data_IF_842522492666
#
_entry.id   IF_842522492666
#
_cell.length_a   1.000
_cell.length_b   1.000
_cell.length_c   1.000
_cell.angle_alpha   90.00
_cell.angle_beta   90.00
_cell.angle_gamma   90.00
#
_symmetry.space_group_name_H-M   'P 1'
#
loop_
_entity.id
_entity.type
_entity.pdbx_description
1 polymer ?
#
# COMPACT_ATOMS: atom_id res chain seq x y z
N UNK A 1 -17.99 21.23 -26.84
CA UNK A 1 -16.77 20.26 -27.41
C UNK A 1 -16.24 19.69 -26.50
N UNK A 2 -16.75 18.59 -26.46
CA UNK A 2 -17.10 17.72 -25.91
C UNK A 2 -16.85 15.92 -26.77
N UNK A 3 -15.93 15.40 -25.78
CA UNK A 3 -15.10 14.22 -26.29
C UNK A 3 -15.36 12.92 -25.85
N UNK A 4 -17.25 13.01 -25.93
CA UNK A 4 -17.82 11.50 -25.75
C UNK A 4 -18.45 10.54 -27.12
N UNK A 5 -17.30 10.34 -27.89
CA UNK A 5 -17.81 9.93 -29.05
C UNK A 5 -17.28 8.38 -29.34
N UNK A 6 -16.28 7.97 -28.49
CA UNK A 6 -16.16 6.50 -28.63
C UNK A 6 -17.10 5.14 -27.89
N UNK A 7 -16.97 4.12 -28.61
CA UNK A 7 -17.93 2.81 -28.66
C UNK A 7 -17.88 2.12 -27.14
N UNK A 8 -16.87 2.54 -26.14
CA UNK A 8 -17.01 1.85 -24.98
C UNK A 8 -16.79 3.33 -23.98
N UNK A 9 -18.07 3.29 -23.17
CA UNK A 9 -17.97 4.42 -22.04
C UNK A 9 -17.42 3.98 -21.14
N UNK A 10 -15.58 4.30 -21.07
CA UNK A 10 -14.74 4.48 -19.61
C UNK A 10 -15.37 4.86 -18.51
N UNK A 11 -15.46 4.55 -17.40
CA UNK A 11 -16.25 5.27 -16.00
C UNK A 11 -15.77 6.37 -15.65
N UNK A 12 -15.67 7.66 -14.89
CA UNK A 12 -15.17 8.62 -14.71
C UNK A 12 -14.09 8.19 -14.49
N UNK A 13 -13.02 8.69 -14.95
CA UNK A 13 -11.28 8.72 -14.12
C UNK A 13 -11.47 8.37 -12.70
N UNK A 14 -11.34 7.29 -12.08
CA UNK A 14 -10.85 6.69 -11.02
C UNK A 14 -9.14 7.04 -11.05
N UNK A 15 -8.89 8.20 -10.07
CA UNK A 15 -7.65 8.30 -9.49
C UNK A 15 -6.78 6.79 -9.27
N UNK A 16 -6.72 6.17 -10.30
CA UNK A 16 -6.19 4.63 -9.86
C UNK A 16 -4.98 4.74 -9.12
N UNK A 17 -4.19 5.63 -9.72
CA UNK A 17 -2.62 6.36 -9.18
C UNK A 17 -2.87 6.41 -7.57
N UNK A 18 -2.09 5.17 -7.30
CA UNK A 18 -2.09 5.49 -5.57
C UNK A 18 -0.88 6.88 -5.33
N UNK A 19 -1.61 8.04 -3.79
CA UNK A 19 -0.69 8.82 -3.79
C UNK A 19 0.72 8.13 -3.57
N UNK A 20 0.84 6.67 -3.18
CA UNK A 20 2.47 6.09 -3.83
C UNK A 20 2.77 5.61 -4.81
N UNK A 21 2.48 5.70 -5.84
CA UNK A 21 3.05 5.44 -7.19
C UNK A 21 3.40 7.06 -7.75
N UNK A 22 2.47 8.08 -7.28
CA UNK A 22 2.81 9.90 -7.56
C UNK A 22 4.33 9.86 -6.91
N UNK A 23 4.55 9.81 -5.54
CA UNK A 23 5.48 9.76 -4.84
C UNK A 23 6.55 8.80 -5.23
N UNK A 24 6.13 7.67 -5.48
CA UNK A 24 7.41 6.92 -6.40
C UNK A 24 8.13 7.19 -7.45
N UNK A 25 7.41 7.32 -8.44
CA UNK A 25 7.46 8.05 -9.70
C UNK A 25 8.17 9.40 -9.49
N UNK A 26 7.78 10.17 -8.49
CA UNK A 26 8.50 11.44 -8.82
C UNK A 26 10.13 11.11 -8.42
N UNK A 27 10.13 10.09 -7.03
CA UNK A 27 11.86 9.79 -6.56
C UNK A 27 12.23 9.31 -7.74
N UNK A 28 11.78 8.17 -8.18
CA UNK A 28 12.16 7.42 -9.26
C UNK A 28 13.07 8.36 -10.85
N UNK A 29 12.28 9.31 -11.29
CA UNK A 29 12.45 10.41 -12.25
C UNK A 29 13.58 11.14 -11.34
N UNK A 30 13.61 11.78 -10.44
CA UNK A 30 14.81 12.52 -10.02
C UNK A 30 16.12 11.50 -9.99
N UNK A 31 15.86 10.49 -9.62
CA UNK A 31 17.02 9.80 -9.70
C UNK A 31 17.43 8.81 -10.91
N UNK A 32 16.86 8.61 -11.92
CA UNK A 32 16.96 8.41 -13.07
C UNK A 32 17.28 9.22 -14.16
N UNK A 33 17.20 10.39 -14.05
CA UNK A 33 17.38 12.03 -14.53
C UNK A 33 18.30 12.91 -13.58
N UNK A 34 18.80 12.19 -12.51
CA UNK A 34 19.74 12.91 -12.05
C UNK A 34 20.79 13.71 -13.01
N UNK A 35 21.28 12.46 -13.75
CA UNK A 35 22.23 13.12 -14.98
C UNK A 35 22.02 12.55 -16.16
N UNK A 36 22.21 13.33 -17.22
CA UNK A 36 21.72 13.17 -18.94
C UNK A 36 22.30 11.45 -19.22
N UNK A 37 21.48 11.00 -19.80
CA UNK A 37 21.34 9.49 -20.03
C UNK A 37 21.60 9.62 -21.63
N UNK A 38 22.69 9.28 -22.17
CA UNK A 38 23.03 9.70 -23.26
C UNK A 38 22.96 8.19 -24.19
N UNK A 39 22.76 6.77 -23.40
CA UNK A 39 22.47 5.61 -24.21
C UNK A 39 21.13 4.90 -23.35
N UNK A 40 20.49 3.75 -24.05
CA UNK A 40 19.08 3.22 -23.71
C UNK A 40 19.84 1.88 -22.53
N UNK A 41 20.98 1.85 -22.32
CA UNK A 41 22.13 0.83 -21.42
C UNK A 41 22.14 1.56 -20.53
N UNK A 42 22.49 2.33 -20.07
CA UNK A 42 22.75 3.67 -19.21
C UNK A 42 21.45 3.72 -18.41
N UNK A 43 20.09 3.76 -18.86
CA UNK A 43 18.94 4.21 -18.59
C UNK A 43 18.51 3.32 -17.87
N UNK A 44 18.16 1.68 -18.71
CA UNK A 44 18.07 0.77 -17.92
C UNK A 44 19.04 0.41 -16.66
N UNK A 45 20.25 -0.03 -16.85
CA UNK A 45 20.78 0.36 -15.62
C UNK A 45 20.61 1.09 -14.36
N UNK A 46 20.32 2.64 -14.56
CA UNK A 46 19.84 3.50 -13.65
C UNK A 46 18.30 3.14 -12.93
N UNK A 47 17.34 2.45 -13.76
CA UNK A 47 16.04 2.52 -13.70
C UNK A 47 16.51 1.59 -12.46
N UNK A 48 17.07 0.28 -12.74
CA UNK A 48 17.30 -0.92 -12.26
C UNK A 48 17.74 -0.77 -10.49
N UNK A 49 18.73 0.32 -10.30
CA UNK A 49 19.27 0.99 -8.76
C UNK A 49 18.52 2.20 -8.57
N UNK A 50 17.82 2.78 -8.85
CA UNK A 50 17.00 3.35 -8.68
C UNK A 50 15.97 2.69 -8.10
N UNK A 51 15.35 1.69 -8.84
CA UNK A 51 14.26 0.70 -8.10
C UNK A 51 14.67 0.01 -6.75
N UNK A 52 16.09 -0.69 -6.70
CA UNK A 52 16.18 -1.24 -5.84
C UNK A 52 16.83 -0.18 -4.41
N UNK A 53 17.08 0.91 -4.90
CA UNK A 53 16.84 1.98 -3.30
C UNK A 53 15.66 2.06 -3.04
N UNK A 54 14.46 2.65 -4.22
CA UNK A 54 13.14 2.75 -3.36
C UNK A 54 12.80 1.24 -2.94
N UNK A 55 12.90 0.05 -3.23
CA UNK A 55 12.80 -1.08 -2.58
C UNK A 55 12.71 -1.01 -1.09
N UNK A 56 13.72 -0.82 -0.70
CA UNK A 56 14.45 -0.37 0.83
C UNK A 56 13.16 0.65 1.41
N UNK A 57 12.59 1.55 1.00
CA UNK A 57 11.84 2.45 1.46
C UNK A 57 10.57 1.62 1.21
N UNK A 58 10.12 0.84 0.77
CA UNK A 58 8.73 0.38 0.56
C UNK A 58 8.82 -0.85 1.80
N UNK A 59 9.68 -1.16 2.20
CA UNK A 59 10.58 -2.10 3.19
C UNK A 59 10.18 -1.12 4.67
N UNK A 60 11.13 -0.27 4.18
CA UNK A 60 10.66 0.48 6.06
C UNK A 60 9.58 0.73 5.70
N UNK A 61 8.42 1.19 4.73
CA UNK A 61 6.80 1.77 4.98
C UNK A 61 6.83 0.37 5.63
N UNK A 62 7.09 -0.80 5.04
CA UNK A 62 5.92 -2.08 5.33
C UNK A 62 6.44 -2.28 6.68
N UNK A 63 7.70 -1.99 7.32
CA UNK A 63 7.76 -2.29 8.92
C UNK A 63 6.60 -1.05 9.47
N UNK A 64 6.54 -0.07 8.94
CA UNK A 64 5.57 1.10 9.64
C UNK A 64 4.31 0.55 9.94
N UNK A 65 3.66 0.19 8.68
CA UNK A 65 2.26 -0.21 8.20
C UNK A 65 2.36 -1.68 9.68
N UNK A 66 3.18 -2.59 9.19
CA UNK A 66 3.13 -4.03 10.33
C UNK A 66 3.10 -3.41 11.56
N UNK A 67 4.16 -2.62 12.09
CA UNK A 67 4.02 -2.06 13.72
C UNK A 67 2.60 -1.21 14.19
N UNK A 68 1.73 -0.42 13.11
CA UNK A 68 0.33 -0.18 13.04
C UNK A 68 -0.31 -1.52 13.21
N UNK A 69 -0.57 -2.22 12.57
CA UNK A 69 -1.03 -3.53 12.31
C UNK A 69 -0.94 -3.96 13.63
N UNK A 70 -0.02 -4.59 14.43
CA UNK A 70 0.25 -4.98 15.45
C UNK A 70 -0.24 -5.20 16.45
N UNK A 71 0.03 -3.21 16.82
CA UNK A 71 -1.29 -2.53 17.52
C UNK A 71 -2.62 -3.17 17.84
N UNK A 72 -2.79 -2.54 16.60
CA UNK A 72 -4.48 -3.13 16.24
C UNK A 72 -4.91 -4.47 16.89
N UNK A 73 -3.53 -5.71 16.01
CA UNK A 73 -3.76 -6.99 16.25
C UNK A 73 -4.19 -7.51 17.73
N UNK A 74 -3.04 -6.75 19.01
CA UNK A 74 -3.15 -6.76 19.88
C UNK A 74 -4.31 -6.02 20.53
N UNK A 75 -5.12 -4.79 20.21
CA UNK A 75 -6.31 -4.61 20.68
C UNK A 75 -7.78 -5.44 20.22
N UNK A 76 -7.36 -6.66 18.96
CA UNK A 76 -8.23 -6.83 19.00
C UNK A 76 -8.40 -8.27 20.16
N UNK A 77 -7.05 -8.77 20.13
CA UNK A 77 -6.34 -10.46 20.96
C UNK A 77 -7.18 -9.86 22.36
N UNK A 78 -7.43 -8.30 22.84
CA UNK A 78 -7.56 -7.98 24.02
C UNK A 78 -9.27 -7.90 24.08
N UNK A 79 -9.34 -7.32 23.37
CA UNK A 79 -10.88 -7.45 23.17
C UNK A 79 -11.66 -8.87 23.21
N UNK A 80 -11.01 -9.78 22.20
CA UNK A 80 -11.19 -11.66 22.28
C UNK A 80 -10.97 -12.04 24.05
N UNK A 81 -9.83 -11.54 24.46
CA UNK A 81 -9.92 -12.49 25.61
C UNK A 81 -10.82 -11.90 26.80
N UNK A 82 -11.34 -10.89 26.51
CA UNK A 82 -12.27 -10.29 27.61
C UNK A 82 -13.70 -10.57 27.13
N UNK A 83 -14.33 -10.31 25.78
CA UNK A 83 -15.34 -11.34 25.53
C UNK A 83 -15.44 -12.99 25.69
N UNK A 84 -14.18 -13.45 25.66
CA UNK A 84 -13.70 -14.87 26.29
C UNK A 84 -14.06 -14.99 27.68
N UNK A 85 -13.56 -14.23 28.30
CA UNK A 85 -13.93 -14.45 29.86
C UNK A 85 -15.15 -13.94 30.59
N UNK A 86 -15.97 -13.04 29.55
CA UNK A 86 -17.22 -12.97 29.65
C UNK A 86 -18.18 -14.39 29.45
N UNK A 87 -17.79 -14.97 28.44
CA UNK A 87 -18.43 -16.19 28.23
C UNK A 87 -18.13 -17.39 28.77
N UNK A 88 -16.53 -17.17 29.46
CA UNK A 88 -16.42 -18.41 30.83
C UNK A 88 -16.82 -17.94 31.98
N UNK A 89 -17.22 -16.48 32.60
CA UNK A 89 -17.88 -16.28 33.80
C UNK A 89 -19.40 -16.80 33.55
N UNK A 90 -19.75 -16.70 32.38
CA UNK A 90 -21.32 -17.01 32.08
C UNK A 90 -21.29 -18.85 31.90
N UNK A 91 -21.48 -19.29 33.09
CA UNK A 91 -21.74 -20.33 33.25
C UNK A 91 -23.18 -20.83 32.83
N UNK A 92 -23.77 -19.79 31.87
CA UNK A 92 -25.44 -19.92 31.55
C UNK A 92 -25.05 -20.76 29.89
N UNK A 93 -24.78 -22.42 29.77
CA UNK A 93 -25.20 -22.99 28.79
C UNK A 93 -26.63 -22.80 27.77
N UNK A 94 -27.26 -21.66 27.57
CA UNK A 94 -28.46 -21.58 27.09
C UNK A 94 -28.75 -20.22 26.02
N UNK A 95 -27.77 -20.40 25.24
CA UNK A 95 -29.35 -19.75 23.97
C UNK A 95 -28.05 -18.81 22.86
N UNK A 96 -27.05 -19.50 22.05
CA UNK A 96 -26.67 -19.33 21.15
C UNK A 96 -27.18 -20.23 20.03
N UNK A 97 -28.24 -20.19 19.86
CA UNK A 97 -28.78 -20.71 18.20
C UNK A 97 -28.41 -19.31 17.45
#
# INVERSE_FOLDING_TARGET
MDWRGGPVPWPPRSPDVSSHDYFLWGHLKTLVYASPVDQDEDLVARINVAAARCVKYLECLKVYANRSIDAVKHVSLLVDAILNSYCKHCTCQRRCQ
#
